data_IF_955954910952
#
_entry.id   IF_955954910952
#
_cell.length_a   1.000
_cell.length_b   1.000
_cell.length_c   1.000
_cell.angle_alpha   90.00
_cell.angle_beta   90.00
_cell.angle_gamma   90.00
#
_symmetry.space_group_name_H-M   'P 1'
#
loop_
_entity.id
_entity.type
_entity.pdbx_description
1 polymer ?
#
# COMPACT_ATOMS: atom_id res chain seq x y z
N UNK A 1 -16.08 16.53 6.40
CA UNK A 1 -15.08 16.95 5.24
C UNK A 1 -14.24 16.32 4.19
N UNK A 2 -14.14 16.60 2.97
CA UNK A 2 -13.08 15.73 2.06
C UNK A 2 -12.03 16.63 2.03
N UNK A 3 -10.65 16.64 1.62
CA UNK A 3 -9.88 17.29 1.75
C UNK A 3 -9.30 16.61 -0.04
N UNK A 4 -8.55 17.55 -1.26
CA UNK A 4 -8.33 16.88 -2.36
C UNK A 4 -6.65 17.79 -2.20
N UNK A 5 -6.23 16.88 -2.50
CA UNK A 5 -4.14 17.45 -2.61
C UNK A 5 -4.25 17.31 -4.38
N UNK A 6 -3.29 17.63 -4.62
CA UNK A 6 -2.79 17.64 -5.91
C UNK A 6 -1.28 17.68 -5.70
N UNK A 7 -0.83 16.38 -6.50
CA UNK A 7 0.31 15.68 -5.92
C UNK A 7 1.20 16.12 -7.15
N UNK A 8 2.48 16.44 -7.28
CA UNK A 8 3.56 16.71 -7.63
C UNK A 8 3.21 18.28 -8.42
N UNK A 9 2.37 18.90 -7.87
CA UNK A 9 2.56 20.47 -8.29
C UNK A 9 3.50 21.26 -7.75
N UNK A 10 3.83 20.58 -6.30
CA UNK A 10 5.04 21.34 -5.58
C UNK A 10 5.86 20.02 -5.72
N UNK A 11 6.63 20.63 -4.67
CA UNK A 11 7.96 19.85 -4.48
C UNK A 11 8.35 19.12 -3.43
N UNK A 12 6.78 19.15 -2.53
CA UNK A 12 6.40 18.24 -1.27
C UNK A 12 6.64 16.62 -1.72
N UNK A 13 7.56 16.14 -1.08
CA UNK A 13 7.62 14.39 -1.06
C UNK A 13 6.19 13.87 -0.57
N UNK A 14 5.84 12.85 -0.62
CA UNK A 14 4.71 11.49 -0.05
C UNK A 14 5.24 11.63 0.95
N UNK A 15 6.17 11.49 2.11
CA UNK A 15 6.30 12.14 3.63
C UNK A 15 5.01 12.99 4.51
N UNK A 16 5.60 14.16 3.73
CA UNK A 16 5.32 15.47 4.25
C UNK A 16 3.55 15.73 3.63
N UNK A 17 3.31 14.90 2.45
CA UNK A 17 1.94 14.82 2.13
C UNK A 17 1.07 13.64 2.97
N UNK A 18 1.82 12.75 3.21
CA UNK A 18 1.00 11.35 4.41
C UNK A 18 1.19 12.09 5.78
N UNK A 19 2.23 12.69 6.16
CA UNK A 19 2.58 13.24 7.40
C UNK A 19 0.77 14.31 7.65
N UNK A 20 1.39 14.99 6.54
CA UNK A 20 -0.50 16.39 6.90
C UNK A 20 -1.70 15.42 6.54
N UNK A 21 -1.85 14.34 6.09
CA UNK A 21 -3.04 13.66 5.95
C UNK A 21 -3.28 13.45 7.34
N UNK A 22 -2.05 12.53 7.94
CA UNK A 22 -2.06 11.98 9.41
C UNK A 22 -2.59 13.35 10.38
N UNK A 23 -1.89 13.73 10.14
CA UNK A 23 -2.02 15.52 11.40
C UNK A 23 -3.65 15.89 11.08
N UNK A 24 -4.12 15.89 10.19
CA UNK A 24 -5.47 16.36 9.56
C UNK A 24 -6.61 15.37 10.35
N UNK A 25 -6.47 13.39 10.11
CA UNK A 25 -7.19 12.88 10.87
C UNK A 25 -7.59 13.02 12.41
N UNK A 26 -6.15 12.89 12.58
CA UNK A 26 -5.89 13.49 14.25
C UNK A 26 -6.49 14.29 15.22
N UNK A 27 -6.57 15.06 14.10
CA UNK A 27 -6.99 16.71 14.77
C UNK A 27 -8.88 16.88 14.49
N UNK A 28 -9.30 15.89 13.54
CA UNK A 28 -10.56 16.04 13.42
C UNK A 28 -11.02 16.16 12.15
N UNK A 29 -10.14 17.03 11.47
CA UNK A 29 -10.53 17.94 10.33
C UNK A 29 -10.72 17.29 8.85
N UNK A 30 -10.49 16.05 8.71
CA UNK A 30 -10.94 15.69 7.72
C UNK A 30 -11.40 13.95 7.83
N UNK A 31 -12.74 13.39 7.32
CA UNK A 31 -12.51 12.08 6.98
C UNK A 31 -12.34 11.22 6.33
N UNK A 32 -11.75 12.02 5.26
CA UNK A 32 -11.58 11.34 4.10
C UNK A 32 -10.27 12.09 2.75
N UNK A 33 -9.17 11.81 2.53
CA UNK A 33 -8.37 12.48 1.49
C UNK A 33 -8.55 12.25 -0.10
N UNK A 34 -8.52 12.99 -0.52
CA UNK A 34 -8.19 12.99 -2.34
C UNK A 34 -7.12 13.19 -2.73
N UNK A 35 -6.30 12.13 -3.40
CA UNK A 35 -4.99 12.29 -4.39
C UNK A 35 -5.53 12.65 -5.56
N UNK A 36 -4.94 13.37 -6.73
CA UNK A 36 -4.44 13.34 -8.04
C UNK A 36 -3.83 13.72 -8.35
N UNK A 37 -2.95 13.11 -9.26
CA UNK A 37 -1.95 13.48 -10.26
C UNK A 37 -1.83 15.09 -10.67
N UNK A 38 -0.79 15.63 -10.42
CA UNK A 38 -0.73 16.79 -10.98
C UNK A 38 -0.76 16.56 -12.60
N UNK A 39 -1.22 17.05 -13.19
CA UNK A 39 -0.89 17.33 -15.10
C UNK A 39 -1.01 19.19 -15.54
N UNK A 40 0.24 19.19 -16.04
CA UNK A 40 0.00 20.65 -16.67
C UNK A 40 -1.22 20.84 -17.59
N UNK A 41 -1.21 22.10 -17.39
CA UNK A 41 -2.40 22.44 -18.58
C UNK A 41 -1.68 23.46 -19.40
N UNK A 42 -2.22 23.95 -21.08
CA UNK A 42 -1.54 24.80 -21.69
C UNK A 42 -1.89 26.53 -20.97
N UNK A 43 -1.41 27.55 -21.50
CA UNK A 43 -1.92 28.93 -20.93
C UNK A 43 -1.82 29.03 -19.66
N UNK A 44 -1.44 27.99 -18.31
CA UNK A 44 -1.48 28.37 -17.33
C UNK A 44 0.44 28.46 -16.59
N UNK A 45 -0.04 29.41 -15.21
CA UNK A 45 1.58 29.76 -14.77
C UNK A 45 2.40 28.23 -14.58
N UNK A 46 1.35 26.83 -14.34
CA UNK A 46 2.00 25.59 -14.47
C UNK A 46 2.40 24.99 -15.58
N UNK A 47 2.18 25.21 -16.48
CA UNK A 47 2.26 24.07 -17.77
C UNK A 47 3.82 23.78 -17.97
N UNK A 48 4.85 24.15 -17.69
CA UNK A 48 6.04 23.50 -17.35
C UNK A 48 6.45 22.62 -16.65
N UNK A 49 5.36 22.68 -15.50
CA UNK A 49 5.94 21.84 -14.95
C UNK A 49 5.30 20.12 -14.99
N UNK A 50 6.32 19.69 -14.43
CA UNK A 50 6.46 18.23 -15.22
C UNK A 50 5.12 17.45 -14.45
N UNK A 51 4.51 16.93 -15.48
CA UNK A 51 2.92 15.99 -14.77
C UNK A 51 3.51 15.02 -13.80
N UNK A 52 3.20 14.49 -12.39
CA UNK A 52 3.33 13.27 -11.93
C UNK A 52 3.11 12.07 -12.45
N UNK A 53 3.62 10.89 -12.25
CA UNK A 53 3.34 9.70 -12.52
C UNK A 53 2.01 9.07 -11.82
N UNK A 54 0.84 8.62 -12.96
CA UNK A 54 0.01 7.96 -12.54
C UNK A 54 -0.29 7.33 -10.95
N UNK A 55 1.12 6.53 -11.30
CA UNK A 55 1.31 5.60 -10.08
C UNK A 55 1.66 6.26 -8.70
N UNK A 56 1.96 7.41 -8.53
CA UNK A 56 2.08 8.26 -7.12
C UNK A 56 0.89 8.37 -6.57
N UNK A 57 -0.02 8.73 -7.06
CA UNK A 57 -1.75 8.85 -6.55
C UNK A 57 -1.73 7.68 -6.27
N UNK A 58 -1.94 6.15 -7.08
CA UNK A 58 -2.47 5.28 -6.33
C UNK A 58 -1.21 4.72 -4.88
N UNK A 59 -0.15 4.79 -4.87
CA UNK A 59 0.46 5.28 -3.72
C UNK A 59 0.23 5.65 -2.78
N UNK A 60 -0.01 6.93 -3.05
CA UNK A 60 -1.06 7.80 -1.78
C UNK A 60 -1.93 7.50 -1.32
N UNK A 61 -2.58 6.75 -2.00
CA UNK A 61 -4.64 6.24 -1.23
C UNK A 61 -3.94 4.75 -0.99
N UNK A 62 -2.91 3.86 -1.20
CA UNK A 62 -2.60 2.93 -0.81
C UNK A 62 -1.73 2.88 0.37
N UNK A 63 -1.16 3.89 0.87
CA UNK A 63 -0.66 4.34 2.11
C UNK A 63 -1.54 5.29 2.82
N UNK A 64 -2.85 5.73 2.57
CA UNK A 64 -3.56 6.19 3.03
C UNK A 64 -4.40 5.18 4.35
N UNK A 65 -5.02 4.02 2.94
CA UNK A 65 -5.47 2.59 3.49
C UNK A 65 -4.96 2.00 4.28
N UNK A 66 -3.64 1.85 4.51
CA UNK A 66 -2.70 1.74 5.46
C UNK A 66 -2.84 1.82 7.09
N UNK A 67 -2.77 3.39 6.99
CA UNK A 67 -3.19 4.20 8.09
C UNK A 67 -3.97 4.26 8.67
N UNK A 68 -5.55 4.10 7.89
CA UNK A 68 -6.48 3.86 8.68
C UNK A 68 -7.22 2.80 8.57
N UNK A 69 -7.05 1.82 7.86
CA UNK A 69 -7.93 0.10 7.82
C UNK A 69 -6.72 -0.65 8.46
N UNK A 70 -5.40 -0.45 8.37
CA UNK A 70 -4.18 -1.37 9.10
C UNK A 70 -3.59 -0.82 10.79
N UNK A 71 -3.99 0.59 10.86
CA UNK A 71 -2.97 1.46 11.80
C UNK A 71 -1.57 1.45 11.39
N UNK A 72 -1.21 1.42 10.30
CA UNK A 72 0.25 2.21 9.99
C UNK A 72 0.23 3.31 10.59
N UNK A 73 1.44 3.71 11.43
CA UNK A 73 2.17 4.79 11.12
C UNK A 73 2.51 5.51 10.18
N UNK A 74 2.76 6.97 9.95
CA UNK A 74 3.52 7.37 9.00
C UNK A 74 5.08 6.80 9.22
N UNK A 75 5.77 6.79 9.97
CA UNK A 75 7.03 5.93 10.20
C UNK A 75 7.30 5.06 9.83
N UNK A 76 6.04 4.03 9.86
CA UNK A 76 6.40 2.81 9.18
C UNK A 76 6.11 2.73 7.93
N UNK A 77 6.32 3.43 6.80
CA UNK A 77 6.03 3.46 5.47
C UNK A 77 7.44 3.57 5.32
N UNK A 78 7.56 2.44 3.70
CA UNK A 78 8.90 2.73 3.19
C UNK A 78 9.32 3.81 2.21
N UNK A 79 9.58 4.83 2.56
CA UNK A 79 9.85 6.07 1.75
C UNK A 79 11.39 5.57 1.18
N UNK A 80 11.58 6.10 0.20
CA UNK A 80 13.05 6.18 -0.76
C UNK A 80 13.83 7.71 0.56
N UNK A 81 15.30 7.86 -0.19
CA UNK A 81 15.80 8.62 0.06
C UNK A 81 15.63 10.24 -0.35
N UNK A 82 14.54 10.42 -1.06
CA UNK A 82 13.66 11.42 -1.38
C UNK A 82 12.46 11.75 -0.84
N UNK A 83 12.26 11.14 0.34
CA UNK A 83 10.93 10.83 0.91
C UNK A 83 9.57 10.42 0.26
N UNK A 84 9.50 9.96 -0.83
CA UNK A 84 8.78 9.12 -1.84
C UNK A 84 8.39 7.80 -1.85
N UNK A 85 7.37 7.51 -1.82
CA UNK A 85 6.78 6.06 -2.14
C UNK A 85 7.51 5.39 -3.18
N UNK A 86 7.48 3.97 -2.93
CA UNK A 86 8.45 3.66 -4.38
C UNK A 86 7.38 2.84 -4.86
N UNK A 87 7.33 3.55 -6.02
CA UNK A 87 6.63 3.18 -7.51
C UNK A 87 6.25 2.36 -7.75
N UNK A 88 7.38 1.12 -7.84
CA UNK A 88 7.42 -0.31 -8.10
C UNK A 88 6.42 -1.13 -7.50
N UNK A 89 6.43 -0.89 -5.69
CA UNK A 89 6.38 -1.58 -4.82
C UNK A 89 5.20 -1.16 -3.97
N UNK A 90 4.20 -1.83 -3.95
CA UNK A 90 2.62 -1.74 -2.63
C UNK A 90 3.49 -1.32 -1.62
N UNK A 91 3.13 -0.14 -1.03
CA UNK A 91 3.51 0.14 0.46
C UNK A 91 3.42 -0.71 1.60
N UNK A 92 2.44 -1.69 1.62
CA UNK A 92 2.36 -3.03 2.39
C UNK A 92 3.64 -3.73 2.18
N UNK A 93 3.66 -4.30 1.06
CA UNK A 93 4.71 -5.38 0.22
C UNK A 93 6.28 -4.63 0.86
N UNK A 94 6.39 -3.23 0.71
CA UNK A 94 7.59 -2.23 0.57
C UNK A 94 7.86 -2.35 2.11
N UNK A 95 6.86 -2.31 3.33
CA UNK A 95 7.51 -2.42 4.66
C UNK A 95 7.26 -4.24 5.18
N UNK A 96 6.73 -4.90 4.69
CA UNK A 96 7.32 -6.52 4.71
C UNK A 96 8.52 -6.57 4.21
N UNK A 97 9.10 -6.16 3.00
CA UNK A 97 10.56 -6.11 2.81
C UNK A 97 11.59 -5.78 3.95
N UNK A 98 11.15 -4.35 3.94
CA UNK A 98 12.49 -3.46 4.78
C UNK A 98 12.33 -4.41 6.06
N UNK A 99 10.90 -5.18 6.94
CA UNK A 99 11.16 -6.22 8.18
C UNK A 99 11.14 -7.10 7.98
N UNK A 100 12.14 -7.67 7.90
CA UNK A 100 12.12 -9.79 7.48
C UNK A 100 12.17 -10.27 8.78
N UNK A 101 12.80 -9.58 10.33
CA UNK A 101 12.56 -10.23 11.07
C UNK A 101 11.39 -10.35 11.90
N UNK A 102 10.67 -9.76 10.99
CA UNK A 102 8.84 -9.81 11.59
C UNK A 102 8.23 -11.08 11.02
N UNK A 103 8.67 -11.67 9.94
CA UNK A 103 9.01 -12.45 9.10
C UNK A 103 9.42 -14.45 9.26
N UNK A 104 8.92 -15.28 9.34
CA UNK A 104 7.67 -15.84 8.80
C UNK A 104 6.79 -15.54 10.24
N UNK A 105 4.99 -15.44 9.82
CA UNK A 105 4.48 -15.49 10.83
C UNK A 105 3.40 -16.37 10.79
N UNK A 106 3.34 -16.81 12.29
CA UNK A 106 2.63 -18.59 12.62
C UNK A 106 1.09 -17.86 12.90
N UNK A 107 0.11 -18.18 11.61
CA UNK A 107 -1.05 -18.28 11.65
C UNK A 107 -1.50 -19.16 12.67
N UNK A 108 -1.25 -19.89 13.48
CA UNK A 108 -2.21 -20.32 14.30
C UNK A 108 -2.19 -19.43 15.77
N UNK A 109 -1.32 -18.92 16.13
CA UNK A 109 -1.10 -18.15 17.34
C UNK A 109 -0.73 -16.64 17.25
N UNK A 110 -0.15 -15.65 16.69
CA UNK A 110 0.26 -14.23 16.05
C UNK A 110 -1.29 -13.61 16.49
N UNK A 111 -1.28 -12.48 16.86
CA UNK A 111 -2.05 -11.60 16.82
C UNK A 111 -2.44 -10.87 16.12
N UNK A 112 -3.81 -10.16 16.13
CA UNK A 112 -4.40 -10.09 14.90
C UNK A 112 -3.15 -9.10 14.62
N UNK A 113 -3.18 -8.12 14.94
CA UNK A 113 -2.14 -6.38 14.47
C UNK A 113 -0.56 -7.16 14.21
N UNK A 114 -0.46 -9.03 14.23
CA UNK A 114 0.98 -9.22 13.41
C UNK A 114 0.15 -9.97 12.44
N UNK A 115 -1.20 -10.39 11.91
CA UNK A 115 -2.01 -11.07 10.99
C UNK A 115 -2.11 -9.37 9.86
N UNK A 116 -2.23 -8.14 10.34
CA UNK A 116 -2.60 -7.40 9.61
C UNK A 116 -0.98 -6.64 9.10
N UNK A 117 0.39 -7.13 9.49
CA UNK A 117 0.91 -6.62 8.83
C UNK A 117 1.59 -7.47 7.79
N UNK A 118 0.93 -8.66 7.49
CA UNK A 118 1.47 -9.80 6.57
C UNK A 118 0.62 -9.07 5.35
N UNK A 119 1.61 -9.22 3.87
CA UNK A 119 1.30 -8.78 2.70
C UNK A 119 -0.12 -9.77 2.15
N UNK A 120 -1.13 -9.85 1.78
CA UNK A 120 -2.12 -10.05 1.08
C UNK A 120 -3.21 -10.81 2.59
N UNK A 121 -2.72 -10.03 3.38
CA UNK A 121 -3.94 -10.39 4.65
C UNK A 121 -4.80 -9.03 5.14
N UNK A 122 -6.11 -9.02 4.89
CA UNK A 122 -6.69 -7.50 5.37
C UNK A 122 -7.32 -7.63 6.33
N UNK A 123 -8.28 -6.55 7.04
CA UNK A 123 -9.04 -6.35 8.29
C UNK A 123 -9.55 -7.48 8.54
N UNK A 124 -10.42 -7.77 7.68
CA UNK A 124 -11.68 -9.06 7.48
C UNK A 124 -11.10 -10.71 7.59
N UNK A 125 -9.59 -10.82 6.81
CA UNK A 125 -9.50 -11.71 6.87
C UNK A 125 -8.96 -12.17 8.40
N UNK A 126 -7.55 -11.11 8.53
CA UNK A 126 -6.89 -11.48 9.99
C UNK A 126 -8.25 -11.46 11.19
N UNK A 127 -9.36 -11.03 11.36
CA UNK A 127 -10.61 -11.10 12.30
C UNK A 127 -10.85 -12.47 11.90
N UNK A 128 -11.44 -13.03 10.35
CA UNK A 128 -11.75 -14.50 10.15
C UNK A 128 -10.75 -15.45 10.96
N UNK A 129 -9.47 -15.24 10.67
CA UNK A 129 -8.49 -16.31 11.06
C UNK A 129 -8.11 -16.35 12.64
N UNK A 130 -8.25 -15.53 13.36
CA UNK A 130 -8.25 -14.93 14.76
C UNK A 130 -9.73 -15.91 15.29
N UNK A 131 -10.40 -15.74 15.14
CA UNK A 131 -11.91 -16.48 15.14
C UNK A 131 -11.87 -18.29 14.86
N UNK A 132 -11.60 -18.59 13.69
CA UNK A 132 -11.44 -19.48 12.85
C UNK A 132 -10.46 -20.75 14.07
N UNK A 133 -9.43 -20.23 14.36
CA UNK A 133 -8.73 -21.03 15.24
C UNK A 133 -8.57 -21.98 16.13
N UNK A 134 -9.87 -21.18 17.02
CA UNK A 134 -10.42 -22.00 17.68
C UNK A 134 -11.47 -22.97 17.73
N UNK A 135 -12.06 -23.47 16.76
CA UNK A 135 -13.07 -23.77 15.72
C UNK A 135 -12.45 -24.64 15.03
N UNK A 136 -10.96 -24.75 14.04
CA UNK A 136 -10.82 -25.65 12.91
C UNK A 136 -9.60 -25.44 13.38
N UNK A 137 -8.53 -26.32 12.46
CA UNK A 137 -6.94 -26.45 12.40
C UNK A 137 -6.68 -26.38 10.89
N UNK A 138 -6.32 -25.25 10.52
CA UNK A 138 -6.14 -24.92 8.96
C UNK A 138 -4.69 -25.87 8.62
N UNK A 139 -5.13 -26.67 7.37
CA UNK A 139 -4.20 -27.18 6.76
C UNK A 139 -3.25 -26.62 5.80
N UNK A 140 -3.75 -26.01 5.09
CA UNK A 140 -2.64 -25.00 4.00
C UNK A 140 -3.29 -23.65 3.62
N UNK A 141 -2.77 -23.09 2.85
CA UNK A 141 -3.03 -21.98 1.78
C UNK A 141 -4.41 -21.94 1.13
N UNK A 142 -5.13 -23.10 0.83
CA UNK A 142 -6.50 -23.43 0.48
C UNK A 142 -7.15 -23.08 1.88
N UNK A 143 -7.43 -23.38 2.97
CA UNK A 143 -8.15 -22.70 3.76
C UNK A 143 -7.95 -21.20 4.29
N UNK A 144 -6.51 -20.86 3.98
CA UNK A 144 -6.59 -19.14 4.15
C UNK A 144 -7.28 -18.34 3.39
N UNK A 145 -7.51 -19.10 1.96
CA UNK A 145 -7.98 -18.46 0.63
C UNK A 145 -9.18 -18.50 0.95
N UNK A 146 -10.00 -19.10 1.14
CA UNK A 146 -11.87 -19.09 1.93
C UNK A 146 -11.62 -18.75 3.29
N UNK A 147 -10.82 -17.61 3.84
CA UNK A 147 -10.70 -16.76 4.94
C UNK A 147 -11.04 -15.52 4.28
N UNK A 148 -10.51 -15.44 3.45
CA UNK A 148 -10.28 -14.50 2.29
C UNK A 148 -8.77 -13.72 2.15
N UNK A 149 -7.82 -14.72 2.69
CA UNK A 149 -6.28 -14.42 2.34
C UNK A 149 -5.93 -14.16 0.96
N UNK A 150 -5.26 -13.13 0.54
CA UNK A 150 -4.47 -13.40 -0.71
C UNK A 150 -3.40 -14.00 -0.86
N UNK A 151 -3.53 -15.17 -1.17
CA UNK A 151 -2.53 -16.20 -0.31
C UNK A 151 -0.68 -15.89 -1.98
N UNK A 152 -1.84 -15.81 -2.86
CA UNK A 152 -0.01 -15.26 -4.24
C UNK A 152 0.73 -14.33 -3.64
N UNK A 153 0.14 -13.32 -2.56
CA UNK A 153 0.45 -12.40 -1.61
C UNK A 153 1.18 -12.37 -0.10
N UNK A 154 0.51 -13.74 0.19
CA UNK A 154 0.68 -14.13 1.69
C UNK A 154 1.93 -15.06 2.11
N UNK A 155 1.82 -16.10 1.06
CA UNK A 155 2.44 -17.10 1.23
C UNK A 155 4.00 -17.41 1.60
N UNK A 156 4.91 -16.72 1.06
CA UNK A 156 6.02 -15.91 1.88
C UNK A 156 6.36 -16.11 3.16
N UNK A 157 5.32 -15.28 3.79
CA UNK A 157 5.62 -14.25 4.85
C UNK A 157 4.82 -15.75 6.29
N UNK A 158 3.99 -16.29 5.51
CA UNK A 158 3.39 -17.44 6.81
C UNK A 158 4.23 -18.63 7.01
N UNK A 159 4.33 -18.92 8.26
CA UNK A 159 4.02 -20.40 8.82
C UNK A 159 2.60 -21.26 9.27
N UNK A 160 2.84 -22.59 9.42
CA UNK A 160 1.62 -23.34 10.21
C UNK A 160 2.17 -24.44 10.65
N UNK A 161 2.02 -24.15 11.47
CA UNK A 161 2.48 -25.00 13.02
C UNK A 161 4.27 -25.76 12.51
N UNK A 162 4.94 -24.52 12.22
CA UNK A 162 6.11 -24.12 11.78
C UNK A 162 6.31 -24.71 10.61
N UNK A 163 5.64 -24.98 10.02
CA UNK A 163 6.04 -25.63 8.57
C UNK A 163 6.05 -23.90 7.58
N UNK A 164 6.83 -23.91 6.37
CA UNK A 164 6.54 -22.72 6.02
C UNK A 164 5.33 -23.01 5.14
N UNK A 165 4.62 -21.99 4.19
CA UNK A 165 3.30 -22.48 3.55
C UNK A 165 3.88 -22.07 1.75
N UNK A 166 5.11 -21.63 1.56
CA UNK A 166 6.18 -21.40 0.60
C UNK A 166 7.83 -21.68 0.72
N UNK A 167 8.01 -22.22 -0.08
CA UNK A 167 9.55 -22.26 -0.23
C UNK A 167 10.67 -21.55 -0.64
N UNK A 168 9.63 -20.89 -2.03
CA UNK A 168 10.22 -19.79 -3.14
C UNK A 168 10.88 -18.41 -2.16
N UNK A 169 11.78 -17.46 -2.62
CA UNK A 169 12.04 -16.14 -2.11
C UNK A 169 11.35 -15.21 -2.69
N UNK A 170 10.73 -14.98 -1.21
CA UNK A 170 9.91 -13.61 -1.59
C UNK A 170 9.83 -12.47 -2.24
N UNK A 171 11.02 -12.33 -2.85
CA UNK A 171 11.84 -11.62 -4.20
C UNK A 171 11.21 -12.23 -4.96
N UNK A 172 11.43 -13.33 -5.50
CA UNK A 172 10.92 -13.91 -6.54
C UNK A 172 9.05 -14.27 -6.89
N UNK A 173 8.75 -14.15 -5.77
CA UNK A 173 7.11 -14.64 -5.76
C UNK A 173 6.30 -12.91 -6.38
N UNK A 174 7.07 -12.12 -6.13
CA UNK A 174 6.69 -10.74 -6.66
C UNK A 174 6.65 -10.23 -7.80
N UNK A 175 8.10 -10.96 -8.39
CA UNK A 175 8.56 -11.00 -9.79
C UNK A 175 7.59 -11.15 -11.07
N UNK A 176 6.29 -11.14 -10.64
CA UNK A 176 5.33 -11.08 -11.63
C UNK A 176 4.59 -9.37 -11.70
N UNK A 177 5.40 -8.82 -10.67
CA UNK A 177 5.34 -6.92 -11.17
C UNK A 177 6.47 -6.56 -11.72
N UNK A 178 6.83 -6.88 -13.07
CA UNK A 178 8.27 -6.03 -14.15
C UNK A 178 8.17 -4.59 -13.92
N UNK A 179 9.00 -4.01 -13.18
CA UNK A 179 9.13 -2.60 -13.75
C UNK A 179 8.91 -1.85 -14.94
N UNK A 180 9.29 -3.18 -15.89
CA UNK A 180 8.87 -2.25 -17.35
C UNK A 180 7.84 -2.13 -18.19
N UNK A 181 6.82 -1.92 -17.46
CA UNK A 181 5.55 -1.37 -17.87
C UNK A 181 5.13 -0.03 -17.67
N UNK A 182 6.43 1.00 -17.24
CA UNK A 182 5.97 2.19 -17.02
C UNK A 182 7.34 3.09 -17.30
N UNK A 183 8.41 2.66 -17.74
CA UNK A 183 9.46 3.39 -17.76
C UNK A 183 9.70 3.97 -19.53
N UNK A 184 8.66 5.37 -19.27
CA UNK A 184 8.71 5.90 -20.83
C UNK A 184 7.60 6.67 -21.27
N UNK A 185 6.55 6.75 -20.86
CA UNK A 185 5.42 7.99 -20.21
C UNK A 185 6.07 9.01 -21.04
N UNK A 186 5.39 9.28 -22.26
CA UNK A 186 5.81 10.64 -22.54
C UNK A 186 4.86 12.11 -22.06
N UNK A 187 5.75 13.17 -22.49
CA UNK A 187 5.49 14.34 -21.36
C UNK A 187 4.17 15.14 -22.55
N UNK A 188 2.92 14.27 -21.62
CA UNK A 188 1.54 14.59 -22.16
C UNK A 188 0.99 15.63 -21.56
N UNK A 189 1.00 16.65 -22.30
CA UNK A 189 0.22 18.09 -21.95
C UNK A 189 -1.11 17.92 -22.23
N UNK A 190 -1.98 18.42 -21.23
CA UNK A 190 -3.62 18.18 -21.51
C UNK A 190 -3.96 20.01 -21.64
N UNK A 191 -5.38 19.84 -22.68
CA UNK A 191 -6.03 20.67 -23.18
C UNK A 191 -7.09 21.14 -21.80
N UNK A 192 -7.45 20.41 -20.85
CA UNK A 192 -8.46 20.37 -20.00
C UNK A 192 -8.67 19.47 -19.02
N UNK A 193 -8.21 19.68 -17.62
CA UNK A 193 -7.99 18.82 -16.66
C UNK A 193 -8.99 17.47 -16.48
N UNK A 194 -9.24 16.42 -16.45
CA UNK A 194 -9.48 14.91 -16.91
C UNK A 194 -10.23 14.85 -15.54
N UNK A 195 -11.46 15.85 -15.55
CA UNK A 195 -12.13 15.62 -14.04
C UNK A 195 -12.07 14.26 -13.35
N UNK A 196 -12.14 14.01 -12.09
CA UNK A 196 -11.99 12.65 -11.47
C UNK A 196 -13.30 12.60 -10.96
N UNK A 197 -14.35 12.45 -12.07
CA UNK A 197 -15.86 11.58 -11.79
C UNK A 197 -16.03 10.28 -12.41
N UNK A 198 -15.76 9.69 -11.79
CA UNK A 198 -16.07 7.98 -11.79
C UNK A 198 -16.61 7.23 -10.56
#
# INVERSE_FOLDING_TARGET
MTMQLVVGATPDSDRTIVSKVAELYAGGGIHHSQFSAFRPIRDTPMEDVRAAPAMREHRLYQADHLMRGYGFGVDELAFDESGNLPLTLDPKIAWALSHPERFPVEVRTASRTQLLRVPGIGPVASRRIVAERGRTVFRGLADLRKLGVITSRAAGFLTLAGRRLQTTRWAEQLGFWRAEDDVGAPHIMYDVSPGTFR
#
